data_IF_804918462597
#
_entry.id   IF_804918462597
#
_cell.length_a   1.000
_cell.length_b   1.000
_cell.length_c   1.000
_cell.angle_alpha   90.00
_cell.angle_beta   90.00
_cell.angle_gamma   90.00
#
_symmetry.space_group_name_H-M   'P 1'
#
loop_
_entity.id
_entity.type
_entity.pdbx_description
1 polymer ?
#
# COMPACT_ATOMS: atom_id res chain seq x y z
N UNK A 1 -31.01 13.59 6.18
CA UNK A 1 -30.08 12.89 6.26
C UNK A 1 -29.07 14.09 5.63
N UNK A 2 -29.63 15.62 4.53
CA UNK A 2 -28.66 16.54 4.13
C UNK A 2 -28.94 17.28 5.37
N UNK A 3 -29.87 18.05 5.98
CA UNK A 3 -29.80 18.58 7.25
C UNK A 3 -28.40 18.44 8.16
N UNK A 4 -28.63 17.15 8.46
CA UNK A 4 -27.26 16.56 9.44
C UNK A 4 -25.94 16.90 9.06
N UNK A 5 -26.24 16.52 7.28
CA UNK A 5 -24.78 16.82 7.06
C UNK A 5 -24.31 18.12 6.94
N UNK A 6 -25.37 18.70 6.78
CA UNK A 6 -24.96 20.32 6.40
C UNK A 6 -24.48 21.01 7.81
N UNK A 7 -25.22 20.65 8.83
CA UNK A 7 -25.01 20.99 10.21
C UNK A 7 -23.37 20.84 10.81
N UNK A 8 -23.11 19.37 10.22
CA UNK A 8 -22.03 18.59 10.84
C UNK A 8 -20.98 19.63 10.01
N UNK A 9 -20.83 20.28 8.59
CA UNK A 9 -19.94 20.97 7.54
C UNK A 9 -20.13 22.42 8.15
N UNK A 10 -21.17 23.00 8.45
CA UNK A 10 -20.82 24.08 8.98
C UNK A 10 -19.79 24.31 10.26
N UNK A 11 -20.24 23.32 11.29
CA UNK A 11 -19.36 23.37 12.28
C UNK A 11 -17.73 23.18 11.89
N UNK A 12 -17.56 22.23 11.13
CA UNK A 12 -16.48 21.93 10.54
C UNK A 12 -15.68 23.12 9.81
N UNK A 13 -16.67 23.60 9.48
CA UNK A 13 -15.87 25.34 8.61
C UNK A 13 -15.75 26.20 9.43
N UNK A 14 -16.66 26.37 10.45
CA UNK A 14 -16.28 27.41 11.86
C UNK A 14 -14.76 27.29 12.39
N UNK A 15 -14.83 25.92 12.47
CA UNK A 15 -13.38 25.20 13.21
C UNK A 15 -12.09 25.42 12.11
N UNK A 16 -12.76 25.65 10.86
CA UNK A 16 -11.12 26.63 10.11
C UNK A 16 -10.10 27.39 10.32
N UNK A 17 -8.97 27.50 10.23
CA UNK A 17 -8.32 28.57 10.79
C UNK A 17 -8.37 29.41 9.51
N UNK A 18 -8.12 28.86 8.22
CA UNK A 18 -8.78 30.52 7.60
C UNK A 18 -9.65 29.34 6.23
N UNK A 19 -11.25 29.89 6.46
CA UNK A 19 -11.89 29.67 5.21
C UNK A 19 -12.41 30.00 4.30
N UNK A 20 -12.29 29.52 2.94
CA UNK A 20 -11.84 30.31 1.46
C UNK A 20 -13.41 31.64 1.73
N UNK A 21 -13.71 32.25 0.70
CA UNK A 21 -15.02 33.35 0.72
C UNK A 21 -16.28 32.84 -0.21
N UNK A 22 -15.87 31.28 -0.15
CA UNK A 22 -17.29 30.37 -0.66
C UNK A 22 -17.83 30.47 0.82
N UNK A 23 -16.75 29.73 1.84
CA UNK A 23 -17.28 28.73 2.88
C UNK A 23 -17.66 30.17 3.89
N UNK A 24 -17.12 31.27 3.85
CA UNK A 24 -17.27 32.80 4.50
C UNK A 24 -18.58 33.40 4.21
N UNK A 25 -19.16 33.03 3.26
CA UNK A 25 -20.30 33.56 2.61
C UNK A 25 -21.93 32.53 2.85
N UNK A 26 -20.84 31.11 3.03
CA UNK A 26 -22.00 30.45 3.61
C UNK A 26 -22.22 30.14 4.81
N UNK A 27 -20.94 31.11 5.77
CA UNK A 27 -21.59 30.35 7.14
C UNK A 27 -22.28 31.53 7.20
N UNK A 28 -22.12 32.84 6.49
CA UNK A 28 -22.77 34.54 7.46
C UNK A 28 -24.64 33.85 6.54
N UNK A 29 -24.69 33.66 5.34
CA UNK A 29 -26.28 33.30 4.94
C UNK A 29 -27.16 32.01 5.84
N UNK A 30 -25.83 31.51 6.54
CA UNK A 30 -26.34 30.33 7.53
C UNK A 30 -27.02 30.93 8.78
N UNK A 31 -26.45 31.76 9.00
CA UNK A 31 -26.47 31.97 10.80
C UNK A 31 -27.86 33.45 10.44
N UNK A 32 -28.30 33.92 9.37
CA UNK A 32 -29.36 34.53 9.30
C UNK A 32 -31.02 34.92 9.62
N UNK A 33 -31.18 34.99 10.62
CA UNK A 33 -32.51 34.57 10.85
C UNK A 33 -33.69 34.76 9.88
N UNK A 34 -33.67 36.04 9.28
CA UNK A 34 -34.72 36.39 8.07
C UNK A 34 -33.52 36.19 6.92
N UNK A 35 -33.96 35.57 5.62
CA UNK A 35 -33.23 35.52 4.05
C UNK A 35 -34.29 35.71 3.37
N UNK A 36 -33.64 36.78 2.42
CA UNK A 36 -34.47 36.78 0.96
C UNK A 36 -34.36 35.90 0.49
N UNK A 37 -35.05 35.98 -0.87
CA UNK A 37 -35.24 34.85 -1.80
C UNK A 37 -33.98 34.51 -2.80
N UNK A 38 -33.38 36.06 -2.79
CA UNK A 38 -32.17 35.71 -3.59
C UNK A 38 -31.06 34.91 -2.60
N UNK A 39 -30.84 35.64 -1.40
CA UNK A 39 -30.02 34.88 -0.25
C UNK A 39 -30.69 33.32 0.07
N UNK A 40 -31.48 32.79 -0.03
CA UNK A 40 -31.58 31.53 -0.41
C UNK A 40 -31.13 30.44 -1.53
N UNK A 41 -32.00 31.53 -2.38
CA UNK A 41 -31.12 30.74 -3.32
C UNK A 41 -29.36 30.39 -4.06
N UNK A 42 -28.79 31.67 -3.64
CA UNK A 42 -27.28 31.84 -3.03
C UNK A 42 -26.84 30.66 -2.12
N UNK A 43 -27.78 30.51 -1.22
CA UNK A 43 -27.08 29.61 0.27
C UNK A 43 -27.51 27.95 -0.44
N UNK A 44 -28.33 28.09 -1.56
CA UNK A 44 -28.55 26.61 -1.91
C UNK A 44 -27.41 26.06 -3.02
N UNK A 45 -26.99 27.45 -3.66
CA UNK A 45 -25.88 26.59 -4.56
C UNK A 45 -24.48 26.48 -4.19
N UNK A 46 -24.23 27.55 -2.81
CA UNK A 46 -22.76 27.32 -2.07
C UNK A 46 -23.36 25.97 -1.22
N UNK A 47 -24.88 25.54 -0.83
CA UNK A 47 -24.61 23.94 -0.36
C UNK A 47 -24.47 23.09 -1.16
N UNK A 48 -24.58 23.16 -2.24
CA UNK A 48 -24.44 22.27 -3.71
C UNK A 48 -23.27 22.26 -3.80
N UNK A 49 -22.44 23.21 -3.78
CA UNK A 49 -20.87 23.45 -4.11
C UNK A 49 -20.06 22.77 -3.41
N UNK A 50 -20.10 23.43 -1.95
CA UNK A 50 -19.57 21.79 -0.69
C UNK A 50 -20.23 20.65 -0.59
N UNK A 51 -21.40 20.47 -1.25
CA UNK A 51 -21.60 19.16 -1.45
C UNK A 51 -20.82 18.23 -2.26
N UNK A 52 -21.09 18.91 -3.26
CA UNK A 52 -20.11 18.29 -4.70
C UNK A 52 -18.61 17.98 -4.01
N UNK A 53 -18.29 19.13 -3.43
CA UNK A 53 -16.23 18.89 -3.22
C UNK A 53 -16.10 18.23 -2.63
N UNK A 54 -17.04 17.54 -1.59
CA UNK A 54 -16.87 16.85 -0.41
C UNK A 54 -17.43 15.37 -0.88
N UNK A 55 -17.80 15.44 -1.82
CA UNK A 55 -18.32 13.95 -2.66
C UNK A 55 -17.13 13.51 -3.46
N UNK A 56 -16.37 14.55 -4.06
CA UNK A 56 -15.20 14.40 -5.25
C UNK A 56 -13.58 14.20 -4.40
N UNK A 57 -14.10 14.44 -3.45
CA UNK A 57 -12.76 14.61 -2.23
C UNK A 57 -13.11 13.02 -1.53
N UNK A 58 -14.14 12.58 -1.40
CA UNK A 58 -14.48 11.22 -1.12
C UNK A 58 -14.02 10.26 -2.08
N UNK A 59 -14.51 10.07 -3.07
CA UNK A 59 -13.67 9.49 -4.35
C UNK A 59 -12.85 9.59 -4.72
N UNK A 60 -11.75 10.49 -4.28
CA UNK A 60 -10.46 10.74 -4.72
C UNK A 60 -9.90 9.73 -3.62
N UNK A 61 -9.83 9.92 -2.38
CA UNK A 61 -9.64 9.49 -1.03
C UNK A 61 -10.13 7.57 -1.46
N UNK A 62 -10.97 7.06 -2.09
CA UNK A 62 -11.70 5.80 -1.73
C UNK A 62 -10.71 5.42 -3.17
N UNK A 63 -10.17 5.93 -4.11
CA UNK A 63 -9.58 5.22 -5.47
C UNK A 63 -7.91 5.59 -4.76
N UNK A 64 -7.23 6.12 -3.88
CA UNK A 64 -6.02 6.65 -3.33
C UNK A 64 -5.90 5.12 -2.53
N UNK A 65 -6.68 4.77 -1.36
CA UNK A 65 -7.43 3.97 -0.57
C UNK A 65 -6.99 2.10 -1.47
N UNK A 66 -7.49 2.43 -2.35
CA UNK A 66 -7.40 1.27 -3.73
C UNK A 66 -6.01 1.24 -4.08
N UNK A 67 -5.62 2.10 -4.65
CA UNK A 67 -4.47 1.81 -5.38
C UNK A 67 -3.21 1.29 -4.50
N UNK A 68 -3.23 2.24 -3.62
CA UNK A 68 -2.29 1.67 -2.28
C UNK A 68 -2.38 0.95 -1.95
N UNK A 69 -3.72 -0.07 -1.67
CA UNK A 69 -3.68 -1.49 -1.41
C UNK A 69 -3.11 -2.29 -2.35
N UNK A 70 -3.39 -2.05 -3.35
CA UNK A 70 -3.13 -2.94 -4.86
C UNK A 70 -1.14 -2.65 -4.38
N UNK A 71 -0.71 -1.33 -4.61
CA UNK A 71 0.70 -1.13 -4.47
C UNK A 71 1.32 -1.70 -3.31
N UNK A 72 0.77 -2.03 -1.99
CA UNK A 72 0.95 -2.94 -0.97
C UNK A 72 0.80 -4.36 -1.01
N UNK A 73 -0.30 -4.87 -1.39
CA UNK A 73 -0.36 -6.14 -1.74
C UNK A 73 1.32 -6.67 -2.68
N UNK A 74 1.38 -5.73 -3.63
CA UNK A 74 2.43 -5.70 -4.85
C UNK A 74 3.65 -6.12 -4.16
N UNK A 75 3.53 -5.03 -3.25
CA UNK A 75 5.18 -5.29 -2.35
C UNK A 75 5.40 -6.15 -1.58
N UNK A 76 4.37 -6.47 -0.79
CA UNK A 76 4.56 -7.82 0.27
C UNK A 76 4.62 -8.80 -0.88
N UNK A 77 3.89 -9.49 -2.14
CA UNK A 77 4.51 -10.29 -3.00
C UNK A 77 5.62 -10.51 -3.45
N UNK A 78 6.27 -8.94 -3.54
CA UNK A 78 7.75 -9.05 -3.94
C UNK A 78 8.60 -9.48 -2.94
N UNK A 79 8.39 -9.22 -1.44
CA UNK A 79 9.56 -8.80 -0.44
C UNK A 79 9.21 -10.56 0.17
N UNK A 80 7.45 -11.30 -0.27
CA UNK A 80 7.86 -12.83 0.05
C UNK A 80 8.78 -13.58 -0.84
N UNK A 81 8.54 -13.11 -2.22
CA UNK A 81 9.37 -13.84 -3.38
C UNK A 81 11.12 -14.35 -2.54
N UNK A 82 11.55 -12.41 -2.32
CA UNK A 82 12.89 -11.96 -1.89
C UNK A 82 13.04 -13.16 -0.37
N UNK A 83 12.31 -12.95 0.68
CA UNK A 83 12.67 -14.46 1.49
C UNK A 83 13.31 -15.60 1.38
N UNK A 84 11.35 -15.72 0.37
CA UNK A 84 12.18 -17.04 0.25
C UNK A 84 13.36 -17.77 -1.09
N UNK A 85 13.83 -16.86 -1.99
CA UNK A 85 15.14 -16.73 -2.49
C UNK A 85 15.94 -17.02 -1.14
N UNK A 86 15.97 -16.10 -0.15
CA UNK A 86 17.03 -15.86 0.79
C UNK A 86 16.79 -16.96 1.52
N UNK A 87 16.07 -17.48 1.92
CA UNK A 87 15.53 -19.08 2.46
C UNK A 87 16.53 -20.11 1.29
N UNK A 88 16.64 -20.23 0.35
CA UNK A 88 17.00 -21.23 -0.75
C UNK A 88 18.92 -20.94 -0.22
N UNK A 89 19.63 -19.23 0.06
CA UNK A 89 20.63 -19.34 0.22
C UNK A 89 20.93 -19.84 1.69
N UNK A 90 19.65 -19.88 2.82
CA UNK A 90 20.10 -20.58 3.95
C UNK A 90 20.43 -22.37 4.11
N UNK A 91 19.47 -22.77 2.62
CA UNK A 91 19.09 -23.80 2.88
C UNK A 91 20.34 -24.34 1.96
N UNK A 92 20.66 -23.74 0.97
CA UNK A 92 22.22 -24.14 0.50
C UNK A 92 23.32 -24.12 1.37
N UNK A 93 23.20 -23.87 2.53
CA UNK A 93 24.46 -23.44 3.72
C UNK A 93 25.02 -22.12 3.13
N UNK A 94 24.46 -21.26 2.36
CA UNK A 94 25.62 -20.12 2.17
C UNK A 94 25.14 -19.05 2.77
N UNK A 95 24.35 -18.49 3.89
CA UNK A 95 23.75 -18.11 4.97
C UNK A 95 23.65 -18.51 5.89
N UNK A 96 24.06 -17.80 7.29
CA UNK A 96 23.90 -18.18 8.85
C UNK A 96 22.52 -18.27 8.62
N UNK A 97 22.10 -18.80 9.41
CA UNK A 97 20.20 -19.04 9.56
C UNK A 97 19.95 -18.23 10.70
N UNK A 98 21.11 -17.88 11.96
CA UNK A 98 20.72 -17.01 13.15
C UNK A 98 20.90 -15.86 12.95
N UNK A 99 21.88 -15.15 11.76
CA UNK A 99 22.59 -13.75 12.09
C UNK A 99 21.96 -13.19 10.27
N UNK A 100 21.49 -14.27 9.29
CA UNK A 100 21.24 -13.87 8.33
C UNK A 100 22.46 -13.11 7.44
N UNK A 101 23.27 -13.16 7.54
CA UNK A 101 24.68 -13.03 6.88
C UNK A 101 25.01 -14.25 6.38
N UNK A 102 25.50 -13.64 4.93
CA UNK A 102 26.53 -14.81 4.15
C UNK A 102 27.87 -15.28 5.02
N UNK A 103 27.98 -16.32 4.63
CA UNK A 103 28.85 -17.42 5.42
C UNK A 103 30.05 -17.07 4.07
N UNK A 104 29.88 -16.65 2.98
CA UNK A 104 31.31 -16.02 2.55
C UNK A 104 31.37 -14.70 2.54
N UNK A 105 32.56 -13.94 1.94
CA UNK A 105 32.33 -12.79 1.29
C UNK A 105 30.91 -12.67 0.27
N UNK A 106 31.02 -11.00 -0.01
CA UNK A 106 29.30 -10.98 -0.77
C UNK A 106 29.84 -11.01 -1.63
N UNK A 107 30.95 -10.44 -2.36
CA UNK A 107 31.55 -10.63 -3.54
C UNK A 107 31.85 -11.60 -4.25
N UNK A 108 32.21 -13.00 -3.18
CA UNK A 108 32.80 -14.47 -3.50
C UNK A 108 31.29 -14.64 -3.60
N UNK A 109 30.56 -14.90 -2.85
CA UNK A 109 28.92 -15.39 -2.95
C UNK A 109 28.13 -14.83 -4.56
N UNK A 110 28.65 -13.82 -4.64
CA UNK A 110 27.72 -13.11 -6.40
C UNK A 110 28.81 -13.47 -7.57
N UNK A 111 29.72 -13.71 -7.25
CA UNK A 111 31.09 -14.34 -8.53
C UNK A 111 30.40 -15.64 -8.22
N UNK A 112 30.08 -16.41 -7.46
CA UNK A 112 29.38 -18.13 -7.78
C UNK A 112 28.08 -17.77 -8.28
N UNK A 113 27.34 -17.05 -7.70
CA UNK A 113 25.90 -17.06 -8.33
C UNK A 113 25.96 -16.63 -9.99
N UNK A 114 26.88 -15.59 -10.02
CA UNK A 114 27.26 -15.17 -11.17
C UNK A 114 27.67 -16.16 -12.57
N UNK A 115 28.58 -17.08 -12.08
CA UNK A 115 29.07 -17.93 -12.48
C UNK A 115 28.14 -19.63 -12.97
N UNK A 116 27.33 -19.41 -12.22
CA UNK A 116 25.95 -20.21 -12.52
C UNK A 116 24.88 -20.26 -13.12
N UNK A 117 24.74 -18.83 -13.21
CA UNK A 117 23.91 -18.49 -14.03
C UNK A 117 24.72 -18.13 -15.93
N UNK A 118 25.91 -17.66 -16.42
CA UNK A 118 26.69 -18.31 -17.32
C UNK A 118 27.01 -19.30 -17.59
N UNK A 119 26.82 -20.25 -16.86
CA UNK A 119 27.11 -21.61 -17.03
C UNK A 119 25.97 -22.47 -18.00
N UNK A 120 26.44 -23.00 -19.48
CA UNK A 120 25.71 -23.82 -20.40
C UNK A 120 25.11 -24.61 -19.42
N UNK A 121 23.82 -24.82 -18.98
CA UNK A 121 23.52 -25.83 -18.08
C UNK A 121 22.31 -26.22 -19.04
N UNK A 122 22.66 -28.21 -19.26
CA UNK A 122 21.73 -29.01 -20.30
C UNK A 122 20.94 -29.20 -19.30
N UNK A 123 19.88 -29.82 -20.06
CA UNK A 123 18.41 -30.42 -19.19
C UNK A 123 18.74 -31.46 -18.02
N UNK A 124 19.47 -32.17 -18.31
CA UNK A 124 20.09 -33.47 -17.57
C UNK A 124 20.16 -32.42 -16.44
N UNK A 125 21.51 -31.56 -16.70
CA UNK A 125 22.03 -30.92 -15.05
C UNK A 125 20.75 -30.35 -14.36
N UNK A 126 20.03 -29.37 -15.15
CA UNK A 126 19.00 -28.70 -14.65
C UNK A 126 17.88 -29.79 -14.06
N UNK A 127 17.53 -30.95 -14.35
CA UNK A 127 17.07 -32.54 -13.89
C UNK A 127 18.02 -33.04 -12.53
N UNK A 128 18.75 -33.17 -12.48
CA UNK A 128 19.88 -33.18 -11.25
C UNK A 128 19.57 -32.49 -10.14
N UNK A 129 19.93 -30.61 -10.72
CA UNK A 129 19.78 -30.06 -9.97
C UNK A 129 18.32 -29.48 -8.98
N UNK A 130 17.36 -30.44 -9.72
CA UNK A 130 16.34 -29.86 -9.32
C UNK A 130 15.59 -30.89 -8.57
N UNK A 131 16.27 -32.69 -8.84
CA UNK A 131 16.24 -33.42 -7.77
C UNK A 131 16.70 -33.31 -6.69
N UNK A 132 17.96 -32.69 -6.36
CA UNK A 132 18.71 -32.37 -5.20
C UNK A 132 18.10 -30.78 -4.41
N UNK A 133 17.42 -30.26 -5.12
CA UNK A 133 16.64 -29.29 -4.46
C UNK A 133 15.53 -29.61 -3.68
N UNK A 134 14.93 -30.29 -4.45
CA UNK A 134 13.26 -30.53 -4.00
C UNK A 134 13.69 -31.79 -2.68
N UNK A 135 14.43 -32.31 -2.75
CA UNK A 135 15.34 -32.96 -1.54
C UNK A 135 15.36 -32.64 -0.96
N UNK A 136 16.29 -31.41 -0.73
CA UNK A 136 16.53 -30.59 0.59
C UNK A 136 15.70 -29.81 1.37
N UNK A 137 14.85 -29.26 0.26
CA UNK A 137 13.62 -28.57 0.88
C UNK A 137 12.81 -29.49 1.77
N UNK A 138 12.63 -30.47 0.95
CA UNK A 138 11.40 -31.69 1.64
C UNK A 138 11.92 -32.39 3.05
N UNK A 139 13.73 -32.36 3.01
CA UNK A 139 14.06 -32.63 4.49
C UNK A 139 13.61 -31.96 5.89
N UNK A 140 13.12 -30.21 5.50
CA UNK A 140 12.98 -29.18 5.90
C UNK A 140 11.95 -29.07 6.66
N UNK A 141 11.05 -29.34 5.38
CA UNK A 141 9.04 -28.96 5.93
C UNK A 141 8.89 -30.44 6.64
N UNK A 142 9.22 -31.37 6.85
CA UNK A 142 9.08 -32.85 7.95
C UNK A 142 9.71 -31.94 8.87
N UNK A 143 8.19 -32.18 10.02
CA UNK A 143 8.97 -31.42 11.30
C UNK A 143 10.22 -31.99 12.26
N UNK A 144 11.29 -31.28 12.32
CA UNK A 144 11.66 -31.99 13.31
C UNK A 144 10.96 -32.45 14.80
N UNK A 145 10.60 -33.75 14.59
CA UNK A 145 10.11 -34.34 16.41
C UNK A 145 10.95 -33.68 17.30
N UNK A 146 10.37 -33.10 17.86
CA UNK A 146 11.20 -33.43 19.34
C UNK A 146 10.92 -34.54 20.24
#
# INVERSE_FOLDING_TARGET
MKEKWLSDRILHIKNLKSPNDQQRLLLMLSEKTSRTNDEERKLSFLIKAEWAEAKAQKARSDVARIVNAEKESARKARDRELYQAAGLLILAGLVDTKTGSPLLDRGELLGALVAIEETAVTDAVRVDWKRTGDALMASRERPRKS
#
